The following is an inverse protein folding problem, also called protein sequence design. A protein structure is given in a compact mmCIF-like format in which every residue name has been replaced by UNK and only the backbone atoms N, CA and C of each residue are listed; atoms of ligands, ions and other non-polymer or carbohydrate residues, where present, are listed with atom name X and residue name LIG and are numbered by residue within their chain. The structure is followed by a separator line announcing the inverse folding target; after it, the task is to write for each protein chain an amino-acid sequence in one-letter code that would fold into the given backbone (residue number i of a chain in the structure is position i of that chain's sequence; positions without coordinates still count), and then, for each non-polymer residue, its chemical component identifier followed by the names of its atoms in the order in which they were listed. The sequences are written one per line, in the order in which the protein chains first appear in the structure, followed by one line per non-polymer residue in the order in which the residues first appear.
data_IF_324919981718
#
_entry.id   IF_324919981718
#
_cell.length_a   1.000
_cell.length_b   1.000
_cell.length_c   1.000
_cell.angle_alpha   90.00
_cell.angle_beta   90.00
_cell.angle_gamma   90.00
#
_symmetry.space_group_name_H-M   'P 1'
#
loop_
_entity.id
_entity.type
_entity.pdbx_description
1 polymer ?
#
# COMPACT_ATOMS: atom_id res chain seq x y z
N UNK A 1 9.26 3.84 -6.11
CA UNK A 1 9.44 3.28 -5.11
C UNK A 1 10.74 2.48 -4.57
N UNK A 2 11.07 2.64 -3.18
CA UNK A 2 11.99 2.11 -2.69
C UNK A 2 12.00 0.48 -2.36
N UNK A 3 11.48 -0.29 -3.19
CA UNK A 3 11.40 -1.76 -2.75
C UNK A 3 12.60 -2.80 -3.95
N UNK A 4 12.98 -2.89 -2.90
CA UNK A 4 14.76 -3.84 -3.55
C UNK A 4 14.55 -5.37 -3.33
N UNK A 5 15.20 -6.21 -3.89
CA UNK A 5 15.39 -7.86 -3.54
C UNK A 5 16.86 -8.26 -2.74
N UNK A 6 17.28 -7.47 -2.44
CA UNK A 6 18.44 -7.51 -1.40
C UNK A 6 18.16 -6.36 -0.17
N UNK A 7 17.95 -6.44 1.32
CA UNK A 7 18.07 -5.81 2.69
C UNK A 7 19.06 -6.23 3.53
N UNK A 8 19.87 -5.77 3.60
CA UNK A 8 20.56 -5.76 5.08
C UNK A 8 20.88 -4.34 6.25
N UNK A 9 20.98 -5.31 6.81
CA UNK A 9 20.68 -4.07 8.34
C UNK A 9 22.25 -4.11 8.18
N UNK A 10 22.37 -2.74 8.82
CA UNK A 10 24.00 -2.27 9.17
C UNK A 10 24.06 -1.59 10.56
N UNK A 11 24.63 -1.30 11.60
CA UNK A 11 24.68 -0.93 12.70
C UNK A 11 25.82 0.11 12.25
N UNK A 12 26.14 1.37 12.90
CA UNK A 12 27.61 2.23 12.74
C UNK A 12 27.09 2.76 14.30
N UNK A 13 27.97 3.31 14.91
CA UNK A 13 28.30 4.28 15.80
C UNK A 13 28.24 5.54 15.01
N UNK A 14 27.11 6.74 15.74
CA UNK A 14 27.13 8.06 15.51
C UNK A 14 27.61 8.64 16.59
N UNK A 15 27.97 9.75 16.47
CA UNK A 15 28.13 10.94 17.38
C UNK A 15 26.91 11.69 17.94
N UNK A 16 26.24 11.88 18.76
CA UNK A 16 25.00 12.83 18.91
C UNK A 16 24.79 13.26 20.22
N UNK A 17 25.48 15.07 19.79
CA UNK A 17 25.72 15.96 21.19
C UNK A 17 27.07 15.26 22.09
N UNK A 18 27.61 14.70 21.66
CA UNK A 18 28.99 14.35 22.06
C UNK A 18 28.83 12.86 22.90
N UNK A 19 27.77 12.13 22.64
CA UNK A 19 27.69 10.66 22.98
C UNK A 19 27.75 10.24 21.97
N UNK A 20 28.42 8.75 22.21
CA UNK A 20 28.59 7.92 21.10
C UNK A 20 26.99 6.49 21.22
N UNK A 21 26.74 6.63 20.17
CA UNK A 21 25.60 6.01 19.90
C UNK A 21 25.47 4.64 18.66
N UNK A 22 24.79 3.53 19.11
CA UNK A 22 24.95 2.39 17.96
C UNK A 22 23.40 2.87 17.26
N UNK A 23 24.09 3.06 15.78
CA UNK A 23 22.46 3.32 15.09
C UNK A 23 22.55 2.51 14.06
N UNK A 24 21.20 1.67 14.23
CA UNK A 24 20.83 0.83 12.82
C UNK A 24 19.94 1.19 11.67
N UNK A 25 20.70 0.94 10.69
CA UNK A 25 19.42 1.45 9.80
C UNK A 25 19.07 -0.18 8.22
N UNK A 26 18.58 0.16 7.45
CA UNK A 26 18.43 -0.65 6.14
C UNK A 26 18.58 -0.35 5.77
N UNK A 27 19.57 -1.21 4.29
CA UNK A 27 19.83 -0.64 3.14
C UNK A 27 19.40 -1.57 1.50
N UNK A 28 19.12 -1.06 0.80
CA UNK A 28 18.50 -2.03 -0.16
C UNK A 28 19.10 -1.80 -1.20
N UNK A 29 19.32 -3.09 -2.38
CA UNK A 29 19.81 -2.90 -3.73
C UNK A 29 19.29 -4.28 -4.25
N UNK A 30 18.75 -3.77 -5.69
CA UNK A 30 18.62 -4.74 -6.71
C UNK A 30 19.89 -5.36 -7.01
N UNK A 31 20.99 -5.23 -6.82
CA UNK A 31 22.59 -5.54 -7.67
C UNK A 31 23.27 -6.39 -6.46
N UNK A 32 23.21 -6.26 -5.29
CA UNK A 32 23.73 -7.36 -4.30
C UNK A 32 23.60 -7.13 -2.62
N UNK A 33 24.05 -7.80 -1.74
CA UNK A 33 24.10 -7.73 -0.60
C UNK A 33 24.99 -6.78 -0.08
N UNK A 34 26.03 -6.68 -1.39
CA UNK A 34 27.11 -5.45 -0.60
C UNK A 34 26.52 -4.04 -1.35
N UNK A 35 26.11 -4.04 -2.33
CA UNK A 35 25.35 -2.68 -2.64
C UNK A 35 24.30 -2.45 -1.91
N UNK A 36 23.50 -3.10 -0.95
CA UNK A 36 22.38 -2.74 -0.28
C UNK A 36 23.55 -2.51 1.10
N UNK A 37 24.70 -2.85 1.71
CA UNK A 37 25.51 -2.35 3.06
C UNK A 37 25.73 -1.02 2.41
N UNK A 38 26.03 -0.41 1.33
CA UNK A 38 26.58 0.96 1.06
C UNK A 38 25.81 1.77 0.85
N UNK A 39 24.07 1.34 0.61
CA UNK A 39 23.32 2.04 0.92
C UNK A 39 22.87 2.06 2.27
N UNK A 40 23.38 1.46 3.41
CA UNK A 40 22.72 1.38 4.85
C UNK A 40 23.83 2.60 5.06
N UNK A 41 25.54 2.04 4.86
CA UNK A 41 26.34 3.23 4.71
C UNK A 41 26.04 4.40 4.97
N UNK A 42 25.48 4.67 3.29
CA UNK A 42 25.07 5.92 3.06
C UNK A 42 24.13 6.79 3.90
N UNK A 43 22.99 6.27 4.02
CA UNK A 43 22.26 6.61 5.13
C UNK A 43 22.35 7.20 6.49
N UNK A 44 23.58 6.24 7.21
CA UNK A 44 24.34 6.69 8.37
C UNK A 44 24.89 7.44 8.15
N UNK A 45 25.83 7.33 7.47
CA UNK A 45 26.52 8.63 6.71
C UNK A 45 25.84 10.16 6.98
N UNK A 46 24.36 10.02 6.29
CA UNK A 46 23.75 10.89 6.05
C UNK A 46 23.01 11.42 7.28
N UNK A 47 22.89 10.20 7.99
CA UNK A 47 21.74 10.93 9.59
C UNK A 47 23.28 11.96 9.88
N UNK A 48 24.33 11.04 10.31
CA UNK A 48 25.85 11.81 11.20
C UNK A 48 25.65 13.67 10.79
N UNK A 49 25.58 13.47 9.37
CA UNK A 49 25.89 15.26 8.45
C UNK A 49 24.47 15.76 8.65
N UNK A 50 23.47 15.01 9.30
CA UNK A 50 22.32 16.03 10.13
C UNK A 50 22.73 16.61 11.02
N UNK A 51 22.65 15.22 11.86
CA UNK A 51 23.20 15.47 13.51
C UNK A 51 24.31 16.89 13.60
N UNK A 52 25.05 16.41 12.77
CA UNK A 52 26.33 17.55 12.81
C UNK A 52 25.62 19.03 11.97
N UNK A 53 24.57 19.52 11.87
CA UNK A 53 23.84 20.53 11.01
C UNK A 53 24.70 20.52 9.50
N UNK A 54 25.31 19.92 9.27
CA UNK A 54 26.00 19.77 7.81
C UNK A 54 24.83 19.29 6.64
N UNK A 55 23.94 18.85 6.75
CA UNK A 55 22.98 18.52 6.03
C UNK A 55 21.91 18.56 6.26
N UNK A 56 21.11 19.53 5.25
CA UNK A 56 19.75 19.77 5.24
C UNK A 56 18.42 18.59 5.67
N UNK A 57 17.42 18.31 6.70
CA UNK A 57 16.49 17.42 6.50
C UNK A 57 15.66 17.72 5.47
N UNK A 58 15.61 16.68 4.57
CA UNK A 58 14.57 16.85 3.39
C UNK A 58 13.51 16.15 4.11
N UNK A 59 12.15 16.85 4.60
CA UNK A 59 10.73 15.97 5.04
C UNK A 59 10.24 15.06 3.92
N UNK A 60 10.97 15.62 2.62
CA UNK A 60 10.10 14.67 1.26
C UNK A 60 10.19 13.66 0.98
N UNK A 61 11.43 12.71 1.60
CA UNK A 61 12.31 11.86 1.11
C UNK A 61 11.28 10.72 1.14
N UNK A 62 12.08 9.94 0.13
CA UNK A 62 11.44 8.31 -0.03
C UNK A 62 11.75 7.22 0.68
N UNK A 63 10.66 6.70 1.51
CA UNK A 63 10.52 5.83 2.72
C UNK A 63 10.91 4.52 1.78
N UNK A 64 11.37 3.64 2.34
CA UNK A 64 11.55 1.89 1.84
C UNK A 64 10.16 1.29 2.44
N UNK A 65 9.91 0.45 1.57
CA UNK A 65 9.33 -0.47 2.09
C UNK A 65 10.27 -2.17 2.00
N UNK A 66 10.11 -2.62 3.04
CA UNK A 66 11.03 -2.90 3.80
C UNK A 66 10.21 -4.51 3.47
N UNK A 67 9.83 -5.21 2.36
CA UNK A 67 9.01 -6.21 2.42
C UNK A 67 9.52 -7.39 1.47
N UNK A 68 8.91 -8.34 1.48
CA UNK A 68 9.38 -9.48 0.83
C UNK A 68 8.66 -8.98 -0.76
N UNK A 69 9.29 -9.26 -1.62
CA UNK A 69 8.98 -9.41 -3.46
C UNK A 69 8.62 -11.30 -3.56
N UNK A 70 6.82 -11.09 -3.94
CA UNK A 70 6.88 -12.18 -4.02
C UNK A 70 6.43 -12.42 -5.34
N UNK A 71 5.87 -11.19 -6.38
CA UNK A 71 6.30 -11.47 -7.96
C UNK A 71 6.21 -10.10 -8.12
N UNK A 72 6.74 -10.12 -10.04
CA UNK A 72 7.06 -8.74 -10.43
C UNK A 72 6.32 -8.90 -12.15
N UNK A 73 4.89 -7.90 -11.82
CA UNK A 73 4.42 -7.93 -12.75
C UNK A 73 5.13 -6.83 -14.43
N UNK A 74 5.54 -6.20 -13.48
CA UNK A 74 6.76 -4.90 -14.37
C UNK A 74 7.36 -4.14 -13.50
N UNK A 75 8.75 -3.40 -14.20
CA UNK A 75 9.18 -2.28 -13.46
C UNK A 75 8.41 -1.92 -12.41
N UNK A 76 7.10 -1.28 -12.73
CA UNK A 76 5.97 -0.06 -11.76
C UNK A 76 5.34 -1.06 -11.16
N UNK A 77 5.36 -2.04 -11.04
CA UNK A 77 4.10 -2.81 -10.71
C UNK A 77 4.87 -4.35 -9.76
N UNK A 78 5.34 -4.24 -8.40
CA UNK A 78 5.10 -5.50 -7.68
C UNK A 78 4.60 -5.72 -6.71
N UNK A 79 4.54 -6.82 -6.24
CA UNK A 79 3.95 -7.93 -5.38
C UNK A 79 4.99 -7.90 -4.20
N UNK A 80 4.25 -7.33 -2.75
CA UNK A 80 5.25 -7.58 -1.63
C UNK A 80 4.01 -8.50 -0.95
N UNK A 81 4.89 -9.15 0.15
CA UNK A 81 4.13 -9.68 1.70
C UNK A 81 4.57 -8.58 2.87
N UNK A 82 3.25 -8.09 3.07
CA UNK A 82 3.25 -7.30 4.29
C UNK A 82 3.59 -7.67 5.78
N UNK A 83 4.40 -7.19 6.48
CA UNK A 83 4.12 -7.76 7.98
C UNK A 83 3.33 -8.36 8.52
N UNK A 84 1.75 -8.42 8.18
CA UNK A 84 0.96 -9.48 8.28
C UNK A 84 0.64 -10.68 7.70
N UNK A 85 1.16 -10.84 6.28
CA UNK A 85 1.36 -11.97 5.95
C UNK A 85 0.54 -11.88 4.16
N UNK A 86 -0.03 -10.84 4.33
CA UNK A 86 -1.35 -10.52 3.23
C UNK A 86 -0.19 -10.06 2.43
N UNK A 87 -0.56 -10.43 0.87
CA UNK A 87 -0.19 -9.52 -0.48
C UNK A 87 -0.64 -8.54 -0.95
N UNK A 88 0.23 -7.22 -1.49
CA UNK A 88 -0.12 -6.32 -1.37
C UNK A 88 0.74 -6.14 -2.88
N UNK A 89 -0.41 -5.23 -3.80
CA UNK A 89 0.50 -4.71 -4.96
C UNK A 89 0.86 -3.31 -4.52
N UNK A 90 2.10 -3.17 -5.02
CA UNK A 90 2.45 -2.08 -5.13
C UNK A 90 2.99 -1.07 -6.71
N UNK A 91 2.42 -0.37 -6.79
CA UNK A 91 2.21 0.64 -8.48
C UNK A 91 3.10 2.06 -7.84
N UNK A 92 3.70 2.46 -8.92
CA UNK A 92 4.58 3.34 -9.03
C UNK A 92 3.18 4.40 -9.98
N UNK A 93 1.95 4.14 -10.76
CA UNK A 93 1.08 4.85 -11.44
C UNK A 93 -0.19 4.78 -11.46
N UNK A 94 -0.91 3.20 -10.79
CA UNK A 94 -1.85 3.17 -10.90
C UNK A 94 -2.44 3.32 -9.72
N UNK A 95 -3.42 4.78 -10.05
CA UNK A 95 -4.32 5.34 -8.60
C UNK A 95 -4.94 4.28 -8.07
N UNK A 96 -4.62 3.90 -6.87
CA UNK A 96 -5.73 3.08 -6.03
C UNK A 96 -6.29 4.57 -4.71
N UNK A 97 -7.47 4.60 -4.48
CA UNK A 97 -7.70 5.01 -3.64
C UNK A 97 -8.95 4.53 -2.66
N UNK A 98 -8.11 4.33 -1.24
CA UNK A 98 -8.42 3.67 -0.18
C UNK A 98 -10.06 4.74 1.01
N UNK A 99 -10.79 4.09 0.80
CA UNK A 99 -12.07 4.96 0.95
C UNK A 99 -12.90 4.18 2.21
N UNK A 100 -11.95 4.43 3.63
CA UNK A 100 -12.25 3.49 4.59
C UNK A 100 -13.48 3.72 5.59
N UNK A 101 -13.59 5.53 5.48
CA UNK A 101 -14.59 6.30 6.66
C UNK A 101 -15.55 7.10 5.56
N UNK A 102 -16.59 7.28 6.21
CA UNK A 102 -17.59 8.52 5.56
C UNK A 102 -17.61 9.44 6.75
N UNK A 103 -17.09 10.74 5.46
CA UNK A 103 -16.68 12.02 6.36
C UNK A 103 -18.67 12.53 6.16
N UNK A 104 -19.17 12.25 6.99
CA UNK A 104 -21.15 12.90 7.20
C UNK A 104 -20.72 14.48 7.03
N UNK A 105 -22.00 14.71 5.80
CA UNK A 105 -22.22 15.96 6.03
C UNK A 105 -23.45 16.22 6.46
N UNK A 106 -23.75 17.54 7.03
CA UNK A 106 -24.87 17.43 7.06
C UNK A 106 -26.07 17.65 6.78
N UNK A 107 -26.20 17.55 4.96
CA UNK A 107 -27.33 16.95 4.12
C UNK A 107 -27.42 15.47 4.98
N UNK A 108 -26.40 14.55 5.38
CA UNK A 108 -26.54 13.47 5.12
C UNK A 108 -27.23 12.90 6.52
N UNK A 109 -27.40 13.82 7.56
CA UNK A 109 -28.48 13.29 8.74
C UNK A 109 -29.64 13.23 7.96
N UNK A 110 -30.37 13.76 7.26
CA UNK A 110 -31.42 13.73 6.53
C UNK A 110 -31.45 12.18 5.74
N UNK A 111 -30.72 11.99 4.87
CA UNK A 111 -30.64 10.97 4.25
C UNK A 111 -30.45 9.33 5.13
N UNK A 112 -29.90 9.73 5.84
CA UNK A 112 -29.27 8.05 7.09
C UNK A 112 -30.49 7.30 7.54
N UNK A 113 -32.12 8.12 7.28
CA UNK A 113 -32.93 7.22 7.49
C UNK A 113 -33.40 6.45 6.73
N UNK A 114 -32.91 6.27 5.41
CA UNK A 114 -32.94 5.87 4.00
C UNK A 114 -32.12 4.33 3.90
N UNK A 115 -30.50 5.17 3.49
CA UNK A 115 -29.79 4.46 3.64
C UNK A 115 -28.36 3.91 4.12
N UNK A 116 -27.94 2.89 4.32
CA UNK A 116 -26.32 2.44 4.90
C UNK A 116 -25.28 3.42 4.71
N UNK A 117 -24.54 3.24 5.59
CA UNK A 117 -23.40 4.06 5.62
C UNK A 117 -22.65 3.66 4.23
N UNK A 118 -22.31 2.75 3.72
CA UNK A 118 -21.96 2.29 2.56
C UNK A 118 -22.85 2.69 1.26
N UNK A 119 -24.05 2.72 0.81
CA UNK A 119 -24.20 3.37 0.24
C UNK A 119 -24.40 4.90 0.00
N UNK A 120 -24.48 5.68 1.01
CA UNK A 120 -24.25 6.84 1.42
C UNK A 120 -22.74 6.77 0.54
N UNK A 121 -21.08 6.49 1.11
CA UNK A 121 -20.08 6.50 0.80
C UNK A 121 -19.94 5.98 -1.00
N UNK A 122 -20.43 5.10 -1.51
CA UNK A 122 -20.90 4.78 -2.86
C UNK A 122 -21.40 5.89 -3.62
N UNK A 123 -22.41 6.23 -3.56
CA UNK A 123 -23.19 8.12 -4.01
C UNK A 123 -22.36 8.90 -3.95
N UNK A 124 -21.60 9.10 -2.79
CA UNK A 124 -20.73 10.29 -2.78
C UNK A 124 -19.30 9.95 -3.59
N UNK A 125 -18.93 9.02 -3.87
CA UNK A 125 -17.73 8.44 -5.29
C UNK A 125 -17.99 8.49 -6.50
N UNK A 126 -19.57 8.35 -6.29
CA UNK A 126 -20.50 8.20 -7.77
C UNK A 126 -20.35 10.04 -8.16
N UNK A 127 -21.05 10.85 -7.81
CA UNK A 127 -21.41 12.23 -7.57
C UNK A 127 -19.94 12.50 -7.65
N UNK A 128 -18.63 12.08 -7.15
CA UNK A 128 -17.53 13.10 -7.36
C UNK A 128 -16.67 12.60 -8.32
N UNK A 129 -17.18 11.33 -8.90
CA UNK A 129 -16.15 10.91 -10.61
C UNK A 129 -16.78 11.82 -11.30
N UNK A 130 -18.10 11.64 -11.32
CA UNK A 130 -19.13 13.05 -12.63
C UNK A 130 -18.21 14.45 -12.25
N UNK A 131 -17.69 14.79 -11.38
CA UNK A 131 -17.47 16.22 -11.49
C UNK A 131 -16.98 16.34 -12.98
N UNK A 132 -16.61 17.78 -13.02
CA UNK A 132 -16.09 17.99 -14.53
C UNK A 132 -14.43 18.18 -14.21
N UNK A 133 -14.42 18.07 -13.57
CA UNK A 133 -12.62 17.61 -13.10
C UNK A 133 -12.17 16.57 -13.43
N UNK A 134 -13.18 15.63 -13.59
CA UNK A 134 -12.69 13.85 -13.38
C UNK A 134 -14.02 13.13 -14.41
N UNK A 135 -14.47 13.64 -14.83
CA UNK A 135 -15.44 13.19 -16.14
C UNK A 135 -15.14 12.05 -17.12
N UNK A 136 -13.66 12.75 -17.48
CA UNK A 136 -12.74 11.66 -18.34
C UNK A 136 -12.31 11.10 -18.47
N UNK A 137 -11.90 10.47 -16.94
CA UNK A 137 -11.01 9.26 -16.16
C UNK A 137 -12.53 7.98 -16.20
N UNK A 138 -12.22 6.99 -16.55
CA UNK A 138 -12.44 5.52 -16.25
C UNK A 138 -12.45 5.18 -14.87
N UNK A 139 -13.41 4.44 -13.88
CA UNK A 139 -13.41 4.01 -12.67
C UNK A 139 -13.65 3.14 -12.40
N UNK A 140 -13.14 1.92 -11.54
CA UNK A 140 -13.47 0.83 -11.11
C UNK A 140 -13.76 1.09 -9.91
N UNK A 141 -14.72 0.65 -9.20
CA UNK A 141 -15.27 1.09 -7.98
C UNK A 141 -15.40 -0.59 -7.03
N UNK A 142 -15.05 -1.13 -6.55
CA UNK A 142 -14.79 -2.35 -5.41
C UNK A 142 -14.82 -2.04 -4.06
N UNK A 143 -16.01 -2.84 -3.51
CA UNK A 143 -16.36 -2.98 -2.60
C UNK A 143 -15.20 -3.39 -1.59
N UNK A 144 -14.68 -3.19 -0.04
CA UNK A 144 -14.25 -3.76 0.38
C UNK A 144 -14.87 -4.18 1.80
N UNK A 145 -14.05 -4.82 2.87
CA UNK A 145 -15.12 -5.13 3.91
C UNK A 145 -15.12 -3.76 5.05
N UNK A 146 -14.75 -2.51 4.99
CA UNK A 146 -14.72 -1.61 5.34
C UNK A 146 -15.31 -0.27 4.53
N UNK A 147 -15.35 0.10 3.03
CA UNK A 147 -15.54 0.39 2.43
C UNK A 147 -15.31 0.43 1.35
N UNK A 148 -14.79 1.22 0.58
CA UNK A 148 -14.34 1.25 -0.98
C UNK A 148 -12.98 1.49 -1.48
N UNK A 149 -12.73 0.73 -2.39
CA UNK A 149 -11.26 1.08 -3.05
C UNK A 149 -11.82 1.61 -4.47
N UNK A 150 -11.57 2.84 -4.70
CA UNK A 150 -11.14 3.07 -6.57
C UNK A 150 -10.14 2.74 -6.91
N UNK A 151 -10.50 2.43 -8.18
CA UNK A 151 -8.97 2.64 -8.87
C UNK A 151 -9.52 3.80 -10.48
N UNK A 152 -8.65 4.31 -10.82
CA UNK A 152 -8.32 4.76 -11.66
C UNK A 152 -7.57 4.40 -13.09
N UNK A 153 -8.46 3.76 -14.20
CA UNK A 153 -7.86 2.97 -15.07
C UNK A 153 -7.41 3.37 -16.32
N UNK A 154 -7.94 4.48 -16.68
CA UNK A 154 -6.83 4.70 -18.34
C UNK A 154 -6.25 6.64 -17.97
N UNK A 155 -5.68 6.76 -16.82
CA UNK A 155 -4.45 7.31 -16.52
C UNK A 155 -3.77 7.31 -15.27
N UNK A 156 -2.15 7.59 -16.12
CA UNK A 156 -1.03 7.47 -14.91
C UNK A 156 -0.75 8.91 -13.92
N UNK A 157 -1.06 7.79 -12.79
CA UNK A 157 -0.62 9.22 -11.98
C UNK A 157 0.59 9.07 -11.12
N UNK A 158 1.88 10.50 -11.02
CA UNK A 158 2.58 10.36 -9.75
C UNK A 158 2.02 10.57 -8.28
N UNK A 159 1.98 9.56 -7.41
CA UNK A 159 1.59 9.46 -5.97
C UNK A 159 1.89 10.85 -5.05
N UNK A 160 3.34 11.56 -5.66
CA UNK A 160 3.93 12.65 -5.13
C UNK A 160 2.97 14.22 -5.81
N UNK A 161 2.48 13.93 -7.17
CA UNK A 161 2.38 15.05 -7.52
C UNK A 161 0.98 15.54 -6.82
N UNK A 162 0.54 17.41 -7.57
CA UNK A 162 -0.47 17.68 -6.63
C UNK A 162 -1.78 17.23 -6.96
N UNK A 163 -2.04 16.79 -8.36
CA UNK A 163 -2.94 16.55 -9.24
C UNK A 163 -3.76 15.06 -8.25
N UNK A 164 -2.37 14.35 -8.08
CA UNK A 164 -2.29 12.81 -7.02
C UNK A 164 -3.41 13.01 -5.44
N UNK A 165 -2.95 14.20 -4.92
CA UNK A 165 -3.12 14.95 -3.94
C UNK A 165 -4.35 15.48 -3.48
N UNK A 166 -4.86 15.99 -4.65
CA UNK A 166 -6.13 16.68 -4.76
C UNK A 166 -7.30 15.85 -4.81
N UNK A 167 -7.12 15.26 -5.79
CA UNK A 167 -8.23 13.82 -6.41
C UNK A 167 -8.27 12.86 -5.03
N UNK A 168 -7.14 12.65 -4.37
CA UNK A 168 -7.66 11.79 -3.13
C UNK A 168 -8.15 12.49 -2.06
N UNK A 169 -7.89 13.49 -1.77
CA UNK A 169 -8.72 14.36 -1.14
C UNK A 169 -10.08 14.56 -1.40
N UNK A 170 -10.56 15.08 -2.34
CA UNK A 170 -11.76 15.22 -3.31
C UNK A 170 -12.64 13.57 -3.16
N UNK A 171 -12.06 12.35 -3.25
CA UNK A 171 -12.65 11.44 -2.91
C UNK A 171 -12.72 10.72 -1.14
N UNK A 172 -11.98 11.91 -0.47
CA UNK A 172 -12.20 10.98 0.80
C UNK A 172 -11.15 10.11 0.84
N UNK A 173 -10.20 9.97 0.40
CA UNK A 173 -9.48 8.70 0.89
C UNK A 173 -8.30 8.70 2.36
N UNK A 174 -8.36 8.01 2.52
CA UNK A 174 -7.94 7.80 4.37
C UNK A 174 -6.55 8.52 4.69
N UNK A 175 -6.44 9.34 5.42
CA UNK A 175 -4.84 10.04 5.59
C UNK A 175 -3.76 9.45 5.66
N UNK A 176 -4.20 8.58 6.73
CA UNK A 176 -2.61 7.70 6.36
C UNK A 176 -2.09 6.78 5.30
N UNK A 177 -3.21 6.40 4.41
CA UNK A 177 -3.11 5.87 3.17
C UNK A 177 -2.41 6.73 2.27
N UNK A 178 -2.76 7.92 2.25
CA UNK A 178 -2.46 9.63 1.42
C UNK A 178 -1.26 9.41 1.74
N UNK A 179 -0.64 9.72 2.90
CA UNK A 179 0.63 10.11 3.69
C UNK A 179 1.55 8.65 2.96
N UNK A 180 1.43 7.70 3.13
CA UNK A 180 2.10 6.34 3.12
C UNK A 180 2.10 6.55 1.07
N UNK A 181 1.00 6.95 0.44
CA UNK A 181 1.58 6.75 -0.76
C UNK A 181 2.24 7.34 -1.33
N UNK A 182 2.14 8.93 -0.64
CA UNK A 182 3.49 9.88 -0.92
C UNK A 182 4.45 9.70 -0.44
N UNK A 183 4.94 8.98 0.65
CA UNK A 183 6.23 8.77 1.27
C UNK A 183 6.75 7.64 0.59
N UNK A 184 5.86 6.48 0.28
CA UNK A 184 6.81 5.78 -0.08
C UNK A 184 6.78 5.48 -2.06
N UNK A 185 6.15 6.78 -2.70
CA UNK A 185 6.45 6.83 -3.57
C UNK A 185 6.03 5.95 -4.91
N UNK A 186 3.91 5.05 -4.13
CA UNK A 186 3.21 4.06 -4.74
C UNK A 186 2.07 4.42 -4.57
N UNK A 187 1.41 3.72 -5.26
CA UNK A 187 -0.12 3.16 -4.70
C UNK A 187 -0.56 1.81 -4.16
N UNK A 188 -0.61 2.04 -3.16
CA UNK A 188 -0.93 0.23 -2.17
C UNK A 188 -2.19 -0.31 -2.32
N UNK A 189 -2.61 -1.72 -2.80
CA UNK A 189 -3.60 -2.63 -3.06
C UNK A 189 -3.39 -3.68 -2.61
N UNK A 190 -4.00 -3.83 -1.10
CA UNK A 190 -4.69 -5.04 -0.92
C UNK A 190 -4.88 -6.47 -1.64
N UNK A 191 -4.01 -7.28 -1.59
CA UNK A 191 -4.80 -8.46 -2.80
C UNK A 191 -5.54 -9.79 -2.16
N UNK A 192 -4.91 -9.97 -1.06
CA UNK A 192 -5.63 -11.22 -0.01
C UNK A 192 -5.87 -10.32 1.25
N UNK A 193 -7.00 -11.30 2.17
CA UNK A 193 -7.39 -10.37 3.30
C UNK A 193 -6.62 -10.45 4.66
N UNK A 194 -7.12 -9.59 5.39
CA UNK A 194 -5.96 -9.56 6.72
C UNK A 194 -6.61 -10.82 7.28
N UNK A 195 -5.13 -11.40 8.19
CA UNK A 195 -5.49 -12.28 8.72
C UNK A 195 -6.67 -12.72 9.65
N UNK A 196 -6.56 -11.53 10.33
CA UNK A 196 -7.65 -11.47 11.74
C UNK A 196 -9.07 -11.27 11.28
N UNK A 197 -9.41 -10.99 9.82
CA UNK A 197 -10.83 -11.49 9.44
C UNK A 197 -11.00 -12.83 8.99
N UNK A 198 -10.06 -13.48 8.62
CA UNK A 198 -10.50 -14.61 8.63
C UNK A 198 -9.73 -16.07 9.57
N UNK A 199 -10.18 -15.52 10.88
CA UNK A 199 -10.16 -15.94 11.85
C UNK A 199 -8.27 -16.76 12.26
N UNK A 200 -7.27 -15.85 11.86
CA UNK A 200 -5.82 -15.94 11.67
C UNK A 200 -5.07 -15.36 12.61
N UNK A 201 -3.96 -15.68 13.64
CA UNK A 201 -3.21 -14.75 14.37
C UNK A 201 -2.06 -14.09 13.41
N UNK A 202 -1.97 -13.17 13.00
CA UNK A 202 -1.00 -12.02 12.48
C UNK A 202 0.42 -13.67 12.74
N UNK A 203 1.32 -13.22 11.55
CA UNK A 203 2.38 -13.67 11.28
C UNK A 203 3.40 -12.26 12.50
N UNK A 204 4.53 -13.65 13.10
CA UNK A 204 5.44 -12.72 13.81
C UNK A 204 6.57 -12.47 13.26
N UNK A 205 6.68 -13.38 12.43
CA UNK A 205 8.14 -13.87 11.56
C UNK A 205 8.64 -12.19 10.55
N UNK A 206 9.34 -11.53 10.40
CA UNK A 206 9.94 -10.01 9.99
C UNK A 206 10.62 -10.33 8.82
N UNK A 207 10.32 -9.90 8.05
CA UNK A 207 11.62 -9.46 6.71
C UNK A 207 12.61 -8.55 7.35
N UNK A 208 13.81 -8.47 6.62
CA UNK A 208 14.59 -9.60 6.03
C UNK A 208 15.28 -10.76 6.59
N UNK A 209 15.82 -10.62 7.77
CA UNK A 209 16.66 -11.33 8.70
C UNK A 209 15.40 -12.04 9.84
N UNK A 210 15.26 -13.52 8.59
CA UNK A 210 14.67 -14.50 8.94
C UNK A 210 15.77 -16.11 9.20
N UNK A 211 15.73 -16.57 10.77
CA UNK A 211 16.57 -17.71 10.92
C UNK A 211 15.85 -18.98 10.36
N UNK A 212 16.30 -20.03 9.73
CA UNK A 212 16.00 -21.20 9.09
C UNK A 212 14.69 -21.81 10.54
N UNK A 213 15.20 -22.18 11.45
CA UNK A 213 13.53 -21.79 12.00
C UNK A 213 12.32 -20.96 12.13
N UNK A 214 12.72 -19.46 11.47
CA UNK A 214 11.69 -18.54 11.38
C UNK A 214 11.01 -18.84 10.00
N UNK A 215 11.81 -19.13 9.01
CA UNK A 215 10.86 -19.45 7.73
C UNK A 215 10.61 -20.52 7.73
N UNK A 216 10.46 -21.99 8.37
CA UNK A 216 9.86 -22.32 9.01
C UNK A 216 8.57 -22.45 9.14
N UNK A 217 8.62 -21.64 10.22
CA UNK A 217 7.20 -21.01 11.11
C UNK A 217 6.57 -20.43 10.00
N UNK A 218 7.16 -19.20 8.98
CA UNK A 218 6.27 -18.29 8.12
C UNK A 218 5.86 -19.36 7.10
N UNK A 219 6.72 -20.55 6.58
CA UNK A 219 6.03 -21.36 5.74
C UNK A 219 4.82 -22.18 6.10
N UNK A 220 4.69 -22.75 6.94
CA UNK A 220 3.60 -23.48 8.15
C UNK A 220 2.52 -22.70 8.05
N UNK A 221 2.67 -21.34 8.69
CA UNK A 221 1.77 -20.23 8.70
C UNK A 221 0.99 -19.92 7.73
N UNK A 222 1.61 -19.56 6.45
CA UNK A 222 1.36 -19.94 4.70
C UNK A 222 0.34 -20.45 4.55
N UNK A 223 0.77 -21.62 4.62
CA UNK A 223 -0.31 -22.61 4.08
C UNK A 223 -1.47 -23.16 5.18
N UNK A 224 -1.48 -22.58 5.78
CA UNK A 224 -2.32 -22.04 6.67
C UNK A 224 -3.57 -21.09 6.32
N UNK A 225 -2.56 -19.70 6.07
CA UNK A 225 -3.37 -18.39 5.92
C UNK A 225 -3.57 -18.77 4.78
N UNK A 226 -3.02 -19.35 3.48
CA UNK A 226 -3.09 -19.39 1.99
C UNK A 226 -5.10 -20.58 1.82
N UNK A 227 -5.45 -22.21 2.67
CA UNK A 227 -6.04 -22.60 2.81
C UNK A 227 -7.46 -21.46 3.35
N UNK A 228 -7.05 -20.73 4.69
CA UNK A 228 -8.23 -20.00 4.75
C UNK A 228 -8.43 -18.83 4.05
N UNK A 229 -7.76 -18.37 3.45
CA UNK A 229 -7.92 -17.14 2.09
C UNK A 229 -8.72 -17.14 1.25
N UNK A 230 -8.73 -18.44 0.62
CA UNK A 230 -9.50 -18.98 -0.39
C UNK A 230 -10.64 -19.01 -0.77
N UNK A 231 -11.31 -18.80 1.05
CA UNK A 231 -13.02 -18.78 1.15
C UNK A 231 -13.25 -17.56 1.27
N UNK A 232 -12.56 -16.51 0.85
CA UNK A 232 -12.50 -14.70 1.19
C UNK A 232 -12.51 -14.21 0.29
N UNK A 233 -13.25 -12.80 0.11
CA UNK A 233 -12.65 -11.68 -0.81
C UNK A 233 -11.86 -11.11 -0.74
N UNK A 234 -11.11 -9.95 -1.17
CA UNK A 234 -10.89 -9.15 -0.41
C UNK A 234 -11.34 -7.71 -0.95
N UNK A 235 -11.82 -8.06 -1.97
CA UNK A 235 -12.99 -7.07 -2.47
C UNK A 235 -13.78 -7.21 -3.52
N UNK A 236 -14.85 -6.71 -3.68
CA UNK A 236 -15.40 -7.04 -5.06
C UNK A 236 -15.99 -6.07 -6.36
N UNK A 237 -15.78 -6.27 -7.08
CA UNK A 237 -16.01 -4.89 -8.31
C UNK A 237 -17.61 -4.63 -7.98
N UNK A 238 -18.09 -3.52 -7.75
CA UNK A 238 -19.19 -3.44 -7.97
C UNK A 238 -20.19 -2.06 -8.71
N UNK A 239 -18.93 -1.30 -9.50
CA UNK A 239 -19.11 -0.35 -10.53
C UNK A 239 -18.10 -0.31 -11.39
N UNK A 240 -18.44 0.40 -12.35
CA UNK A 240 -17.54 0.97 -13.36
C UNK A 240 -18.13 2.08 -13.97
N UNK A 241 -17.48 3.66 -14.28
CA UNK A 241 -17.90 4.73 -14.39
C UNK A 241 -16.75 5.35 -15.74
N UNK A 242 -17.21 5.96 -16.87
CA UNK A 242 -16.76 6.48 -17.87
C UNK A 242 -15.69 5.51 -18.76
N UNK A 243 -14.82 5.47 -19.45
CA UNK A 243 -13.93 4.54 -20.24
C UNK A 243 -13.03 4.21 -19.30
N UNK A 244 -13.68 3.14 -19.28
CA UNK A 244 -12.57 1.67 -18.19
C UNK A 244 -11.28 1.48 -19.19
N UNK A 245 -10.37 0.81 -18.58
CA UNK A 245 -9.27 0.39 -19.52
C UNK A 245 -8.54 -1.12 -18.54
N UNK A 246 -8.52 -1.84 -18.89
CA UNK A 246 -7.40 -2.90 -18.48
C UNK A 246 -5.74 -3.03 -18.79
N UNK A 247 -5.59 -3.35 -17.62
CA UNK A 247 -3.68 -3.98 -18.06
C UNK A 247 -3.72 -5.07 -17.17
N UNK A 248 -2.80 -5.69 -17.44
CA UNK A 248 -1.81 -7.01 -16.67
C UNK A 248 -1.73 -6.72 -15.35
N UNK A 249 -1.36 -5.28 -14.41
CA UNK A 249 -1.51 -5.13 -12.93
C UNK A 249 -2.95 -5.06 -13.20
N UNK A 250 -4.30 -4.61 -13.16
CA UNK A 250 -5.79 -4.73 -13.09
C UNK A 250 -5.95 -5.81 -12.90
N UNK A 251 -5.55 -7.05 -13.92
CA UNK A 251 -6.35 -8.09 -14.08
C UNK A 251 -5.81 -9.13 -12.88
N UNK A 252 -4.66 -8.79 -12.67
CA UNK A 252 -3.75 -9.76 -11.65
C UNK A 252 -4.41 -9.07 -10.33
N UNK A 253 -4.56 -7.49 -10.00
CA UNK A 253 -5.20 -6.97 -8.77
C UNK A 253 -7.01 -7.85 -8.80
N UNK A 254 -7.40 -8.10 -9.78
CA UNK A 254 -8.63 -8.39 -9.78
C UNK A 254 -9.00 -9.88 -9.57
N UNK A 255 -8.09 -10.88 -9.95
CA UNK A 255 -7.67 -12.17 -9.87
C UNK A 255 -7.43 -12.31 -8.60
N UNK A 256 -6.64 -11.70 -7.81
CA UNK A 256 -6.08 -12.17 -6.42
C UNK A 256 -7.22 -11.74 -5.37
N UNK A 257 -7.77 -10.97 -5.82
CA UNK A 257 -8.36 -10.02 -5.19
C UNK A 257 -9.84 -10.78 -4.63
N UNK A 258 -10.04 -11.78 -5.81
CA UNK A 258 -11.35 -12.55 -5.69
C UNK A 258 -12.15 -11.54 -6.42
N UNK A 259 -12.35 -10.82 -6.84
CA UNK A 259 -13.54 -9.93 -6.99
C UNK A 259 -14.79 -10.45 -8.13
N UNK A 260 -14.31 -11.72 -8.68
CA UNK A 260 -15.31 -12.91 -9.30
C UNK A 260 -16.29 -14.27 -8.12
N UNK A 261 -15.36 -14.26 -6.72
CA UNK A 261 -15.57 -14.98 -5.90
C UNK A 261 -16.76 -14.61 -4.93
N UNK A 262 -17.79 -15.74 -5.29
CA UNK A 262 -18.89 -15.25 -4.27
C UNK A 262 -18.66 -15.92 -2.81
N UNK A 263 -17.64 -14.73 -2.32
CA UNK A 263 -17.40 -14.86 -0.78
C UNK A 263 -17.13 -14.04 -0.03
N UNK A 264 -17.67 -14.02 0.78
CA UNK A 264 -17.79 -12.98 1.80
C UNK A 264 -16.59 -12.04 2.10
N UNK A 265 -16.68 -10.62 2.07
CA UNK A 265 -15.34 -9.97 2.45
C UNK A 265 -14.72 -9.94 3.58
N UNK A 266 -13.16 -9.91 3.21
CA UNK A 266 -12.50 -10.13 4.53
C UNK A 266 -10.83 -9.40 4.46
#
# INVERSE_FOLDING_TARGET
MRIFKYWIAYSKELSINGFKQISTTYGGSNISKDEAIKDAILKLNNAQKRINGELVTNRDYEADIIEEIIDIINKDNIITRNRYGALVLNSKKLMFIDIDQYSSSISDLIFRKSYSQKELMLRKIEKTAQKKEYHQLGFRIYETAKGYRVLVTNKDFDPRSYESKRMMRDFNADHLYRWLCRKQNCYRARLTPKPHRINLKKIKVIFPNRTALQQQELTNWLNEYEVKSQRSSSCHLVKEIGQVRTNEAIEYHDRLSGIQWKYSLA
#
